data_IF_538250286073
#
_entry.id   IF_538250286073
#
_cell.length_a   1.000
_cell.length_b   1.000
_cell.length_c   1.000
_cell.angle_alpha   90.00
_cell.angle_beta   90.00
_cell.angle_gamma   90.00
#
_symmetry.space_group_name_H-M   'P 1'
#
loop_
_entity.id
_entity.type
_entity.pdbx_description
1 polymer ?
#
# COMPACT_ATOMS: atom_id res chain seq x y z
N UNK A 1 5.93 17.42 17.78
CA UNK A 1 5.06 15.87 17.28
C UNK A 1 4.58 16.03 15.89
N UNK A 2 4.57 14.63 15.27
CA UNK A 2 4.30 14.75 13.93
C UNK A 2 3.50 13.94 13.90
N UNK A 3 2.00 14.06 13.29
CA UNK A 3 1.24 12.69 12.75
C UNK A 3 -0.10 11.90 13.79
N UNK A 4 -0.15 12.73 14.65
CA UNK A 4 -0.57 12.12 15.94
C UNK A 4 -2.64 12.22 15.46
N UNK A 5 -3.10 10.81 15.98
CA UNK A 5 -4.29 10.30 15.36
C UNK A 5 -5.34 10.35 16.96
N UNK A 6 -6.35 11.45 17.17
CA UNK A 6 -6.92 11.47 18.28
C UNK A 6 -8.09 10.00 18.27
N UNK A 7 -8.49 9.31 19.34
CA UNK A 7 -9.29 8.64 19.58
C UNK A 7 -10.65 9.08 19.65
N UNK A 8 -11.90 8.59 18.66
CA UNK A 8 -13.10 8.68 18.34
C UNK A 8 -13.75 9.62 19.94
N UNK A 9 -13.26 8.38 20.99
CA UNK A 9 -14.12 9.20 22.27
C UNK A 9 -13.43 9.84 23.12
N UNK A 10 -12.21 10.22 22.64
CA UNK A 10 -11.65 11.79 23.14
C UNK A 10 -11.60 12.64 22.41
N UNK A 11 -12.55 12.88 20.77
CA UNK A 11 -12.33 13.80 19.97
C UNK A 11 -13.57 13.09 19.45
N UNK A 12 -14.83 13.09 19.45
CA UNK A 12 -16.21 12.93 18.84
C UNK A 12 -16.79 13.50 17.90
N UNK A 13 -17.34 13.38 16.82
CA UNK A 13 -17.70 13.50 15.60
C UNK A 13 -18.94 14.33 16.03
N UNK A 14 -19.39 15.66 16.16
CA UNK A 14 -20.56 16.88 16.13
C UNK A 14 -20.80 17.13 14.66
N UNK A 15 -20.32 17.36 13.79
CA UNK A 15 -20.95 17.83 12.33
C UNK A 15 -21.47 17.04 11.91
N UNK A 16 -22.47 16.43 12.52
CA UNK A 16 -23.37 15.60 11.81
C UNK A 16 -24.91 16.80 11.15
N UNK A 17 -24.90 17.63 11.54
CA UNK A 17 -26.27 18.63 11.47
C UNK A 17 -25.61 19.94 10.81
N UNK A 18 -24.23 19.81 10.26
CA UNK A 18 -23.36 20.51 9.13
C UNK A 18 -22.51 21.84 10.22
N UNK A 19 -22.58 21.86 11.68
CA UNK A 19 -22.16 22.82 12.59
C UNK A 19 -20.61 21.77 12.83
N UNK A 20 -19.98 23.28 12.40
CA UNK A 20 -18.03 22.87 12.67
C UNK A 20 -17.77 23.38 14.37
N UNK A 21 -17.63 22.57 14.87
CA UNK A 21 -17.13 23.20 15.90
C UNK A 21 -15.86 23.75 16.17
N UNK A 22 -14.99 24.68 16.94
CA UNK A 22 -14.03 25.41 17.30
C UNK A 22 -12.72 24.05 17.28
N UNK A 23 -11.26 23.87 16.73
CA UNK A 23 -10.64 23.15 17.02
C UNK A 23 -10.26 23.36 18.66
N UNK A 24 -10.54 21.61 19.35
CA UNK A 24 -10.14 21.60 20.75
C UNK A 24 -8.71 21.33 20.70
N UNK A 25 -8.11 22.22 21.83
CA UNK A 25 -6.54 22.27 21.86
C UNK A 25 -6.71 21.78 23.27
N UNK A 26 -6.88 21.22 23.52
CA UNK A 26 -6.76 20.11 25.25
C UNK A 26 -6.21 18.67 25.79
N UNK A 27 -5.46 18.66 26.58
CA UNK A 27 -4.05 18.18 27.18
C UNK A 27 -5.29 16.64 27.31
N UNK A 28 -6.65 16.89 27.44
CA UNK A 28 -7.74 15.64 27.22
C UNK A 28 -7.92 14.66 26.04
N UNK A 29 -7.25 15.51 25.06
CA UNK A 29 -7.14 14.27 24.13
C UNK A 29 -6.01 13.12 23.91
N UNK A 30 -6.62 11.85 23.93
CA UNK A 30 -6.26 10.34 23.71
C UNK A 30 -5.54 10.51 23.00
N UNK A 31 -4.31 10.48 22.21
CA UNK A 31 -4.25 9.45 21.19
C UNK A 31 -4.23 8.28 21.30
N UNK A 32 -4.89 8.18 19.47
CA UNK A 32 -5.35 6.63 19.36
C UNK A 32 -4.32 5.81 17.99
N UNK A 33 -3.30 6.62 17.58
CA UNK A 33 -2.85 6.30 16.35
C UNK A 33 -1.75 7.74 16.13
N UNK A 34 -0.57 6.62 15.40
CA UNK A 34 0.29 7.62 15.02
C UNK A 34 0.73 7.43 13.87
N UNK A 35 0.90 8.36 12.97
CA UNK A 35 1.76 8.36 11.42
C UNK A 35 2.49 8.96 11.00
N UNK A 36 3.71 8.54 10.32
CA UNK A 36 4.59 9.53 10.13
C UNK A 36 4.50 9.93 8.38
N UNK A 37 3.72 9.63 8.00
CA UNK A 37 3.33 10.14 5.91
C UNK A 37 2.04 9.03 5.71
N UNK A 38 2.33 9.00 4.39
CA UNK A 38 1.02 8.31 3.66
C UNK A 38 2.24 7.99 2.11
N UNK A 39 1.31 6.90 1.66
CA UNK A 39 2.15 6.46 0.11
C UNK A 39 1.15 6.87 -0.74
N UNK A 40 1.22 6.96 -1.76
CA UNK A 40 0.05 7.15 -3.35
C UNK A 40 0.67 5.96 -3.36
N UNK A 41 -0.63 5.07 -3.77
CA UNK A 41 -0.52 3.80 -4.58
C UNK A 41 -0.81 3.88 -6.29
N UNK A 42 -0.08 3.37 -7.00
CA UNK A 42 -0.10 3.58 -8.68
C UNK A 42 -1.63 3.31 -9.23
N UNK A 43 -1.92 4.25 -10.01
CA UNK A 43 -3.45 4.60 -10.92
C UNK A 43 -3.82 2.77 -11.52
N UNK A 44 -3.67 1.58 -10.86
CA UNK A 44 -3.81 0.81 -11.57
C UNK A 44 -4.41 -0.54 -10.48
N UNK A 45 -5.72 -0.60 -11.18
CA UNK A 45 -6.61 -1.84 -9.90
C UNK A 45 -5.90 -3.13 -9.83
N UNK A 46 -5.30 -3.50 -10.48
CA UNK A 46 -4.03 -4.76 -10.32
C UNK A 46 -3.37 -4.84 -9.10
N UNK A 47 -2.61 -3.44 -9.61
CA UNK A 47 -1.46 -3.27 -8.32
C UNK A 47 -2.27 -2.72 -6.67
N UNK A 48 -4.06 -1.98 -6.88
CA UNK A 48 -4.34 -1.71 -5.61
C UNK A 48 -4.57 -2.86 -4.67
N UNK A 49 -5.02 -3.96 -5.76
CA UNK A 49 -5.40 -5.33 -5.49
C UNK A 49 -4.47 -5.85 -4.44
N UNK A 50 -3.27 -6.02 -5.08
CA UNK A 50 -1.65 -6.67 -4.41
C UNK A 50 -1.57 -5.72 -3.59
N UNK A 51 -1.67 -4.54 -3.54
CA UNK A 51 -1.35 -3.85 -2.24
C UNK A 51 -2.26 -3.73 -1.02
N UNK A 52 -3.93 -3.96 -1.36
CA UNK A 52 -4.82 -3.96 0.15
C UNK A 52 -4.34 -5.19 0.62
N UNK A 53 -4.19 -6.48 -0.20
CA UNK A 53 -4.44 -7.78 0.49
C UNK A 53 -3.03 -7.80 1.10
N UNK A 54 -1.56 -7.33 0.91
CA UNK A 54 -0.48 -7.06 1.73
C UNK A 54 -1.06 -6.14 3.02
N UNK A 55 -1.26 -4.82 2.63
CA UNK A 55 -1.01 -3.87 3.71
C UNK A 55 -2.79 -3.45 4.01
N UNK A 56 -3.74 -3.71 3.58
CA UNK A 56 -4.86 -3.37 3.73
C UNK A 56 -5.26 -2.27 3.62
N UNK A 57 -6.68 -2.09 4.09
CA UNK A 57 -7.33 -0.36 3.21
C UNK A 57 -6.78 0.38 2.95
N UNK A 58 -7.38 0.99 1.38
CA UNK A 58 -6.73 1.90 0.52
C UNK A 58 -8.01 3.15 0.64
N UNK A 59 -7.59 4.41 1.01
CA UNK A 59 -8.53 5.96 1.44
C UNK A 59 -8.43 6.24 -0.42
N UNK A 60 -9.64 6.13 -1.14
CA UNK A 60 -9.62 6.16 -2.70
C UNK A 60 -11.19 7.43 -2.70
N UNK A 61 -10.85 8.03 -3.60
CA UNK A 61 -11.39 9.32 -4.39
C UNK A 61 -12.18 8.65 -5.43
N UNK A 62 -13.92 8.85 -5.48
CA UNK A 62 -15.03 8.49 -6.08
C UNK A 62 -15.99 9.44 -7.04
N UNK A 63 -16.41 8.74 -8.11
CA UNK A 63 -17.61 9.67 -8.52
C UNK A 63 -18.86 8.84 -7.52
N UNK A 64 -19.36 9.32 -6.78
CA UNK A 64 -20.87 8.96 -6.05
C UNK A 64 -21.86 8.80 -6.80
N UNK A 65 -22.10 9.80 -7.55
CA UNK A 65 -23.48 9.79 -8.02
C UNK A 65 -23.98 9.04 -8.58
N UNK A 66 -23.67 7.70 -8.77
CA UNK A 66 -24.46 6.26 -8.93
C UNK A 66 -24.57 5.64 -7.45
N UNK A 67 -24.38 6.51 -6.35
CA UNK A 67 -24.39 5.71 -5.29
C UNK A 67 -25.57 5.86 -4.22
N UNK A 68 -26.27 7.01 -4.89
CA UNK A 68 -27.64 7.64 -4.56
C UNK A 68 -28.83 6.66 -4.41
N UNK A 69 -28.77 5.79 -6.18
CA UNK A 69 -29.61 4.80 -5.71
C UNK A 69 -29.38 3.10 -5.95
N UNK A 70 -27.86 2.71 -4.86
CA UNK A 70 -27.65 1.68 -4.63
C UNK A 70 -28.14 1.00 -3.45
N UNK A 71 -29.01 0.18 -3.56
CA UNK A 71 -29.21 -0.52 -2.77
C UNK A 71 -28.43 -2.00 -2.33
N UNK A 72 -28.26 -2.94 -3.05
CA UNK A 72 -27.36 -4.15 -3.06
C UNK A 72 -27.08 -4.90 -4.28
N UNK A 73 -26.10 -5.59 -4.68
CA UNK A 73 -25.17 -5.99 -5.62
C UNK A 73 -24.28 -5.57 -6.29
N UNK A 74 -23.61 -5.69 -7.36
CA UNK A 74 -22.52 -5.31 -7.82
C UNK A 74 -22.86 -3.84 -8.96
N UNK A 75 -22.51 -3.41 -8.37
CA UNK A 75 -22.99 -2.03 -9.51
C UNK A 75 -21.89 -2.03 -10.30
N UNK A 76 -22.27 -1.99 -11.89
CA UNK A 76 -21.67 -2.29 -12.67
C UNK A 76 -21.33 -1.12 -13.95
N UNK A 77 -22.59 -0.30 -13.86
CA UNK A 77 -22.82 0.93 -14.43
C UNK A 77 -22.37 2.20 -13.86
N UNK A 78 -21.31 2.55 -13.80
CA UNK A 78 -20.75 3.49 -13.02
C UNK A 78 -19.28 4.34 -13.68
N UNK A 79 -19.80 4.67 -14.76
CA UNK A 79 -18.60 5.38 -15.85
C UNK A 79 -17.68 6.24 -14.98
N UNK A 80 -18.21 7.25 -14.18
CA UNK A 80 -17.49 8.53 -13.77
C UNK A 80 -16.98 8.92 -14.33
N UNK A 81 -18.18 10.56 -13.96
CA UNK A 81 -17.54 11.91 -14.37
C UNK A 81 -16.87 12.86 -14.02
N UNK A 82 -16.67 13.08 -12.48
CA UNK A 82 -16.29 13.78 -12.17
C UNK A 82 -15.59 13.24 -10.32
N UNK A 83 -14.78 12.98 -10.13
CA UNK A 83 -14.23 12.72 -8.28
C UNK A 83 -15.31 13.60 -7.52
N UNK A 84 -16.31 13.11 -6.76
CA UNK A 84 -16.61 13.93 -5.85
C UNK A 84 -16.79 13.41 -4.42
N UNK A 85 -16.22 12.35 -3.89
CA UNK A 85 -16.67 11.39 -2.97
C UNK A 85 -15.24 10.81 -2.63
N UNK A 86 -15.08 10.68 -0.91
CA UNK A 86 -13.95 9.83 -0.79
C UNK A 86 -14.52 8.61 0.07
N UNK A 87 -13.99 7.50 -0.07
CA UNK A 87 -14.10 6.38 0.75
C UNK A 87 -13.12 5.40 0.88
N UNK A 88 -13.26 3.83 1.04
CA UNK A 88 -12.62 3.43 1.94
C UNK A 88 -12.54 1.93 1.28
N UNK A 89 -12.07 1.61 0.24
CA UNK A 89 -11.70 0.30 -0.42
C UNK A 89 -11.10 -0.42 0.74
N UNK A 90 -12.23 -1.75 1.00
CA UNK A 90 -11.28 -3.06 2.14
C UNK A 90 -11.55 -4.14 1.84
N UNK A 91 -11.83 -4.75 0.28
CA UNK A 91 -11.71 -6.20 0.02
C UNK A 91 -12.06 -5.97 -1.31
N UNK A 92 -11.95 -7.26 -1.95
CA UNK A 92 -11.95 -7.66 -3.21
C UNK A 92 -12.21 -9.24 -3.26
N UNK A 93 -13.13 -9.35 -4.71
CA UNK A 93 -13.51 -10.79 -4.82
C UNK A 93 -13.16 -10.89 -6.70
N UNK A 94 -12.07 -11.75 -7.15
CA UNK A 94 -12.20 -11.95 -8.33
C UNK A 94 -12.57 -13.64 -8.98
N UNK A 95 -13.53 -14.77 -8.36
CA UNK A 95 -13.65 -16.05 -8.42
C UNK A 95 -15.19 -15.71 -9.13
N UNK A 96 -15.85 -14.75 -8.38
CA UNK A 96 -17.47 -15.01 -8.98
C UNK A 96 -17.69 -14.80 -10.62
N UNK A 97 -18.99 -14.42 -10.86
CA UNK A 97 -19.33 -14.24 -12.65
C UNK A 97 -18.81 -12.87 -12.64
N UNK A 98 -19.10 -11.86 -11.54
CA UNK A 98 -18.60 -10.61 -11.50
C UNK A 98 -17.69 -10.09 -10.64
N UNK A 99 -16.20 -9.69 -11.69
CA UNK A 99 -15.26 -9.85 -10.06
C UNK A 99 -15.64 -7.99 -9.81
N UNK A 100 -15.63 -8.38 -8.28
CA UNK A 100 -15.86 -6.70 -7.89
C UNK A 100 -15.19 -6.65 -6.66
N UNK A 101 -15.03 -4.99 -6.08
CA UNK A 101 -14.70 -4.21 -5.22
C UNK A 101 -15.23 -4.24 -3.46
N UNK A 102 -15.27 -3.86 -2.60
CA UNK A 102 -15.83 -3.44 -1.67
C UNK A 102 -15.26 -2.58 -1.13
N UNK A 103 -16.40 -1.24 -0.62
CA UNK A 103 -16.21 0.15 -0.44
C UNK A 103 -16.64 -0.15 0.76
N UNK A 104 -16.39 0.44 1.87
CA UNK A 104 -16.81 1.02 3.03
C UNK A 104 -17.25 2.80 2.82
N UNK A 105 -18.69 2.85 2.83
CA UNK A 105 -18.87 4.11 2.55
C UNK A 105 -19.25 4.94 4.44
N UNK A 106 -20.01 6.06 4.31
CA UNK A 106 -19.76 7.07 5.65
C UNK A 106 -21.05 7.57 5.59
N UNK A 107 -22.25 6.36 4.79
CA UNK A 107 -23.67 7.63 4.77
C UNK A 107 -24.27 6.26 5.88
N UNK A 108 -24.26 5.48 7.11
CA UNK A 108 -24.89 4.69 7.76
C UNK A 108 -24.88 3.49 7.10
N UNK A 109 -25.16 2.43 8.09
CA UNK A 109 -25.93 1.43 7.96
C UNK A 109 -26.80 0.59 7.33
N UNK A 110 -27.74 1.94 7.25
CA UNK A 110 -29.38 1.37 6.40
C UNK A 110 -28.69 1.61 5.08
N UNK A 111 -27.98 2.43 4.83
CA UNK A 111 -27.36 2.58 3.11
C UNK A 111 -26.84 1.03 2.29
N UNK A 112 -26.99 1.29 1.56
CA UNK A 112 -26.28 -0.15 0.54
C UNK A 112 -26.52 -1.64 1.48
N UNK A 113 -25.46 -2.03 1.19
CA UNK A 113 -24.94 -3.15 1.87
C UNK A 113 -24.44 -3.15 3.52
N UNK A 114 -25.16 -2.76 4.40
CA UNK A 114 -24.53 -2.51 5.94
C UNK A 114 -23.96 -1.41 5.75
N UNK A 115 -23.63 -0.52 4.87
CA UNK A 115 -22.84 0.79 4.54
C UNK A 115 -21.90 0.86 3.53
N UNK A 116 -21.89 -0.73 2.89
CA UNK A 116 -20.78 -1.18 1.95
C UNK A 116 -21.11 -0.88 0.29
N UNK A 117 -20.78 -0.75 -0.19
CA UNK A 117 -20.91 -0.93 -1.93
C UNK A 117 -19.91 -1.94 -2.74
N UNK A 118 -20.69 -2.73 -3.16
CA UNK A 118 -19.71 -3.54 -4.10
C UNK A 118 -19.59 -3.01 -5.65
N UNK A 119 -18.47 -2.80 -5.97
CA UNK A 119 -18.02 -2.16 -7.83
C UNK A 119 -17.21 -3.02 -8.01
N UNK A 120 -17.86 -3.07 -9.64
CA UNK A 120 -17.08 -3.74 -10.91
C UNK A 120 -15.70 -3.58 -10.85
N UNK A 121 -14.79 -4.48 -11.06
CA UNK A 121 -13.00 -4.35 -11.16
C UNK A 121 -13.31 -4.15 -12.49
N UNK A 122 -12.15 -3.81 -12.57
CA UNK A 122 -11.28 -3.71 -13.81
C UNK A 122 -11.73 -2.86 -15.17
N UNK A 123 -12.28 -2.03 -14.82
CA UNK A 123 -13.38 -1.21 -15.78
C UNK A 123 -13.01 0.56 -14.88
N UNK A 124 -12.32 0.70 -14.07
CA UNK A 124 -11.98 1.98 -13.39
C UNK A 124 -13.56 2.39 -13.30
N UNK A 125 -14.27 1.46 -12.88
CA UNK A 125 -15.35 2.19 -12.42
C UNK A 125 -15.86 3.12 -11.58
N UNK A 126 -16.85 4.39 -11.54
CA UNK A 126 -16.54 5.59 -11.02
C UNK A 126 -15.63 5.91 -10.67
N UNK A 127 -14.41 5.91 -11.35
CA UNK A 127 -12.96 6.40 -11.60
C UNK A 127 -12.40 6.34 -10.14
N UNK A 128 -12.32 5.06 -9.48
CA UNK A 128 -11.91 4.81 -8.11
C UNK A 128 -10.32 4.13 -8.28
N UNK A 129 -9.70 4.01 -9.31
CA UNK A 129 -8.55 3.69 -9.38
C UNK A 129 -7.02 5.29 -9.12
N UNK A 130 -8.16 6.06 -9.82
CA UNK A 130 -7.33 7.61 -9.67
C UNK A 130 -6.52 8.33 -8.69
N UNK A 131 -7.20 8.22 -7.49
CA UNK A 131 -6.59 9.32 -6.44
C UNK A 131 -6.25 8.04 -5.03
N UNK A 132 -5.91 6.92 -5.05
CA UNK A 132 -5.61 5.84 -4.18
C UNK A 132 -4.32 5.79 -3.47
N UNK A 133 -4.58 6.15 -2.00
CA UNK A 133 -3.47 6.51 -0.49
C UNK A 133 -3.51 5.52 0.59
N UNK A 134 -2.83 5.32 1.20
CA UNK A 134 -2.69 4.76 2.33
C UNK A 134 -1.93 5.43 3.13
N UNK A 135 -1.97 5.77 4.62
CA UNK A 135 -1.28 6.06 5.68
C UNK A 135 -0.28 4.90 5.94
N UNK A 136 1.19 5.72 6.19
CA UNK A 136 2.18 4.88 6.52
C UNK A 136 2.07 4.65 8.30
N UNK A 137 2.03 3.77 9.04
CA UNK A 137 2.43 3.63 10.69
C UNK A 137 3.88 3.15 10.61
N UNK A 138 4.33 3.83 11.17
CA UNK A 138 6.14 2.99 11.30
C UNK A 138 5.91 1.86 12.57
N UNK A 139 6.48 1.02 12.36
CA UNK A 139 6.52 -0.41 13.06
C UNK A 139 6.52 -0.06 14.58
N UNK A 140 6.77 0.78 14.85
CA UNK A 140 7.37 1.01 16.43
C UNK A 140 5.83 1.35 17.47
N UNK A 141 4.64 1.13 17.06
CA UNK A 141 3.63 1.78 17.65
C UNK A 141 2.50 1.04 17.18
N UNK A 142 2.50 -0.48 17.35
CA UNK A 142 1.09 -1.62 17.52
C UNK A 142 1.32 -1.89 19.10
N UNK A 143 0.57 -1.51 19.80
CA UNK A 143 -0.10 -1.76 21.25
C UNK A 143 -0.73 -2.94 21.26
N UNK A 144 -0.41 -4.22 20.94
CA UNK A 144 -1.61 -5.53 20.87
C UNK A 144 -1.84 -5.60 22.29
N UNK A 145 -2.61 -6.20 22.64
CA UNK A 145 -3.24 -7.07 24.02
C UNK A 145 -3.04 -8.60 22.83
N UNK A 146 -2.08 -9.33 23.43
CA UNK A 146 -2.06 -10.56 23.19
C UNK A 146 -3.45 -11.20 22.50
N UNK A 147 -2.88 -12.04 21.07
CA UNK A 147 -3.42 -13.31 20.99
C UNK A 147 -2.38 -13.97 20.31
N UNK A 148 -1.41 -15.13 20.87
CA UNK A 148 -0.40 -16.03 20.31
C UNK A 148 -1.26 -16.76 19.12
N UNK A 149 -1.41 -16.35 18.21
CA UNK A 149 -1.55 -17.27 17.03
C UNK A 149 0.06 -17.71 16.67
N UNK A 150 0.16 -19.00 16.90
CA UNK A 150 1.35 -19.25 16.06
C UNK A 150 1.26 -19.46 14.24
N UNK A 151 1.53 -18.18 13.81
CA UNK A 151 1.49 -18.21 12.54
C UNK A 151 2.49 -17.81 11.81
N UNK A 152 3.72 -18.84 11.76
CA UNK A 152 4.63 -18.85 11.48
C UNK A 152 5.06 -17.49 10.75
N UNK A 153 6.30 -16.87 11.35
CA UNK A 153 6.40 -15.37 11.17
C UNK A 153 7.17 -15.79 9.63
N UNK A 154 7.06 -14.53 8.23
CA UNK A 154 7.09 -15.03 7.16
C UNK A 154 8.76 -15.09 6.86
N UNK A 155 9.14 -16.07 6.59
CA UNK A 155 10.23 -16.73 6.54
C UNK A 155 11.31 -15.20 5.98
N UNK A 156 12.61 -14.83 6.69
CA UNK A 156 13.35 -13.81 6.03
C UNK A 156 13.79 -14.36 4.91
N UNK A 157 13.65 -12.77 4.08
CA UNK A 157 13.97 -13.86 2.64
C UNK A 157 15.36 -12.66 2.74
N UNK A 158 16.68 -13.46 2.65
CA UNK A 158 17.91 -12.59 2.52
C UNK A 158 17.75 -12.72 0.86
N UNK A 159 18.32 -11.62 0.25
CA UNK A 159 19.32 -11.49 -1.13
C UNK A 159 20.27 -11.44 -1.18
N UNK A 160 21.58 -12.34 -1.31
CA UNK A 160 22.83 -12.52 -1.73
C UNK A 160 22.75 -11.61 -2.83
N UNK A 161 23.54 -10.66 -2.72
CA UNK A 161 23.85 -9.52 -4.19
C UNK A 161 25.29 -9.22 -4.17
N UNK A 162 25.93 -10.12 -5.21
CA UNK A 162 26.95 -9.95 -6.39
C UNK A 162 27.31 -9.15 -7.10
N UNK A 163 28.19 -8.08 -6.95
CA UNK A 163 28.34 -7.09 -7.93
C UNK A 163 29.58 -7.53 -8.71
N UNK A 164 30.02 -7.76 -9.92
CA UNK A 164 31.10 -8.30 -10.66
C UNK A 164 31.70 -7.13 -11.34
N UNK A 165 33.02 -7.09 -11.92
CA UNK A 165 33.13 -6.04 -12.56
C UNK A 165 33.35 -6.45 -14.41
N UNK A 166 33.49 -7.77 -14.56
CA UNK A 166 33.26 -8.56 -15.69
C UNK A 166 31.85 -8.31 -15.76
N UNK A 167 31.11 -8.62 -17.11
CA UNK A 167 30.22 -8.85 -17.74
C UNK A 167 28.93 -10.57 -17.42
N UNK A 168 29.96 -11.14 -16.63
CA UNK A 168 29.37 -12.78 -16.39
C UNK A 168 29.59 -13.68 -15.31
N UNK A 169 29.58 -12.37 -14.31
CA UNK A 169 29.55 -12.41 -12.72
C UNK A 169 30.89 -13.92 -12.75
N UNK A 170 31.48 -13.74 -12.89
CA UNK A 170 33.51 -14.28 -12.89
C UNK A 170 34.40 -13.54 -12.15
N UNK A 171 34.25 -12.15 -12.30
CA UNK A 171 35.74 -11.83 -12.04
C UNK A 171 35.54 -10.71 -11.63
N UNK A 172 36.42 -10.06 -10.28
CA UNK A 172 36.71 -8.74 -9.64
C UNK A 172 35.19 -8.61 -8.71
N UNK A 173 34.45 -9.65 -8.43
CA UNK A 173 33.09 -9.89 -7.69
C UNK A 173 33.08 -10.18 -6.15
N UNK A 174 32.25 -8.80 -5.60
CA UNK A 174 31.92 -8.32 -4.42
C UNK A 174 30.59 -8.69 -4.03
N UNK A 175 30.62 -9.77 -2.98
CA UNK A 175 29.44 -9.95 -2.27
C UNK A 175 28.93 -9.31 -1.41
N UNK A 176 27.40 -9.05 -1.14
CA UNK A 176 26.42 -8.33 -0.10
C UNK A 176 25.50 -9.06 0.67
N UNK A 177 25.11 -9.38 2.01
CA UNK A 177 24.22 -9.97 2.11
C UNK A 177 22.78 -8.62 2.60
N UNK A 178 21.70 -8.66 1.75
CA UNK A 178 20.95 -7.48 1.72
C UNK A 178 19.27 -8.20 2.36
N UNK A 179 18.41 -7.55 3.16
CA UNK A 179 17.23 -7.91 4.01
C UNK A 179 16.13 -7.69 2.76
N UNK A 180 15.54 -8.61 2.10
CA UNK A 180 14.47 -8.26 1.56
C UNK A 180 13.67 -7.10 2.10
N UNK A 181 13.02 -6.13 1.02
CA UNK A 181 11.34 -5.76 1.76
C UNK A 181 12.26 -4.37 2.77
N UNK A 182 13.42 -4.64 2.70
CA UNK A 182 14.38 -3.41 3.50
C UNK A 182 14.60 -2.12 2.87
N UNK A 183 14.13 -1.11 3.09
CA UNK A 183 14.94 0.19 2.49
C UNK A 183 15.87 1.05 2.86
N UNK A 184 17.49 0.57 2.19
CA UNK A 184 18.48 1.58 2.35
C UNK A 184 19.05 2.62 2.13
N UNK A 185 19.44 3.12 3.36
CA UNK A 185 19.75 5.05 2.63
C UNK A 185 21.22 4.63 1.98
N UNK A 186 21.13 5.36 1.01
CA UNK A 186 22.10 5.61 -0.36
C UNK A 186 23.11 7.11 0.47
N UNK A 187 24.68 6.95 0.22
CA UNK A 187 25.23 7.87 0.97
C UNK A 187 25.09 9.69 0.13
N UNK A 188 24.37 9.49 -1.00
CA UNK A 188 23.59 10.65 -1.71
C UNK A 188 22.58 11.45 -1.16
N UNK A 189 21.57 11.17 -0.17
CA UNK A 189 20.44 11.30 0.12
C UNK A 189 18.81 10.68 -0.64
N UNK A 190 19.59 9.52 -1.62
CA UNK A 190 18.90 8.27 -2.15
C UNK A 190 18.93 7.61 -1.11
N UNK A 191 17.85 6.42 -1.64
CA UNK A 191 17.80 5.02 -1.14
C UNK A 191 17.37 3.94 -2.20
N UNK A 192 17.70 2.60 -1.83
CA UNK A 192 17.39 1.53 -2.54
C UNK A 192 16.66 0.02 -1.51
N UNK A 193 15.98 -0.43 -2.50
CA UNK A 193 15.00 -1.40 -1.79
C UNK A 193 15.16 -2.46 -2.69
N UNK A 194 15.46 -3.81 -2.22
CA UNK A 194 15.01 -5.30 -3.53
C UNK A 194 14.63 -6.07 -3.20
N UNK A 195 13.54 -6.49 -4.00
CA UNK A 195 12.22 -7.19 -3.58
C UNK A 195 12.38 -8.73 -4.20
N UNK A 196 12.09 -9.71 -3.67
CA UNK A 196 12.32 -11.15 -4.03
C UNK A 196 10.97 -11.39 -4.49
N UNK A 197 10.96 -11.87 -5.98
CA UNK A 197 9.30 -12.27 -6.40
C UNK A 197 9.99 -14.31 -7.20
N UNK A 198 8.76 -14.96 -7.31
CA UNK A 198 9.35 -16.24 -7.75
C UNK A 198 9.86 -16.98 -8.21
N UNK A 199 11.00 -15.63 -9.31
CA UNK A 199 11.87 -16.30 -10.38
C UNK A 199 12.06 -15.23 -10.75
N UNK A 200 12.56 -13.96 -9.78
CA UNK A 200 12.63 -12.40 -10.19
C UNK A 200 13.16 -11.68 -8.89
N UNK A 201 14.26 -11.22 -9.28
CA UNK A 201 14.59 -10.06 -8.20
C UNK A 201 14.32 -8.96 -8.49
N UNK A 202 13.79 -8.11 -7.90
CA UNK A 202 13.33 -6.21 -8.40
C UNK A 202 14.33 -5.40 -7.56
N UNK A 203 14.88 -4.53 -8.23
CA UNK A 203 15.94 -3.85 -7.08
C UNK A 203 15.86 -2.19 -7.93
N UNK A 204 15.26 -1.35 -6.53
CA UNK A 204 14.24 -0.34 -7.17
C UNK A 204 15.62 1.15 -6.29
N UNK A 205 16.21 2.00 -7.01
CA UNK A 205 16.77 3.30 -6.41
C UNK A 205 15.85 4.07 -6.24
N UNK A 206 15.94 5.10 -6.07
CA UNK A 206 15.01 6.46 -5.20
C UNK A 206 15.60 7.03 -4.91
N UNK A 207 15.56 8.24 -5.31
CA UNK A 207 16.05 10.07 -4.87
C UNK A 207 15.86 10.37 -3.68
N UNK A 208 15.24 9.84 -2.95
CA UNK A 208 14.81 10.34 -1.94
C UNK A 208 15.35 8.94 -0.78
N UNK A 209 15.42 9.55 0.78
CA UNK A 209 15.57 8.26 1.78
C UNK A 209 15.06 7.13 2.07
N UNK A 210 13.52 7.16 1.52
CA UNK A 210 13.08 6.06 1.95
C UNK A 210 11.91 5.51 1.20
N UNK A 211 12.34 5.24 0.13
CA UNK A 211 11.99 4.00 -0.65
C UNK A 211 10.15 4.32 -1.34
N UNK A 212 10.07 5.34 -1.51
CA UNK A 212 8.30 5.60 -2.05
C UNK A 212 8.66 6.76 -3.17
N UNK A 213 7.45 6.59 -3.81
CA UNK A 213 7.63 7.05 -4.99
C UNK A 213 8.38 6.77 -6.04
N UNK A 214 8.25 7.42 -7.34
CA UNK A 214 8.93 6.89 -8.88
C UNK A 214 10.03 6.48 -8.39
N UNK A 215 10.54 5.72 -8.20
CA UNK A 215 12.49 5.33 -8.31
C UNK A 215 12.39 3.75 -9.43
N UNK A 216 13.51 4.09 -10.09
CA UNK A 216 14.72 3.30 -11.18
C UNK A 216 14.25 2.14 -10.52
N UNK A 217 13.82 0.93 -11.11
CA UNK A 217 14.23 -0.27 -10.71
C UNK A 217 14.09 -1.12 -12.32
N UNK A 218 15.91 -1.96 -11.23
CA UNK A 218 15.62 -3.04 -12.28
C UNK A 218 15.38 -4.46 -11.75
N UNK A 219 14.81 -5.48 -13.12
CA UNK A 219 14.48 -6.75 -12.68
C UNK A 219 15.70 -7.66 -13.29
N UNK A 220 16.23 -8.37 -12.61
CA UNK A 220 17.28 -9.73 -12.61
C UNK A 220 16.62 -11.14 -12.38
N UNK A 221 16.74 -11.94 -13.05
CA UNK A 221 16.45 -13.03 -12.91
C UNK A 221 16.37 -14.07 -11.49
N UNK A 222 16.32 -14.13 -10.75
CA UNK A 222 16.78 -15.09 -9.10
C UNK A 222 17.78 -15.90 -9.63
N UNK A 223 18.76 -15.80 -8.85
CA UNK A 223 20.37 -16.50 -9.53
C UNK A 223 20.59 -16.37 -10.79
N UNK A 224 20.60 -15.44 -11.71
CA UNK A 224 21.11 -15.51 -12.76
C UNK A 224 22.07 -14.15 -13.10
N UNK A 225 23.29 -13.94 -13.67
CA UNK A 225 24.03 -13.33 -13.98
C UNK A 225 23.28 -12.07 -14.92
N UNK A 226 22.84 -10.40 -14.81
CA UNK A 226 22.79 -9.75 -15.64
C UNK A 226 24.18 -8.51 -15.84
N UNK A 227 23.82 -8.02 -17.07
CA UNK A 227 24.24 -7.01 -17.33
C UNK A 227 24.07 -5.70 -16.36
N UNK A 228 25.09 -4.99 -15.93
CA UNK A 228 24.58 -3.84 -14.67
C UNK A 228 26.02 -2.65 -14.51
N UNK A 229 25.66 -1.57 -14.98
CA UNK A 229 26.70 -0.87 -15.17
C UNK A 229 27.57 -0.87 -15.88
N UNK A 230 28.71 -0.69 -15.63
CA UNK A 230 30.59 -0.97 -16.32
C UNK A 230 30.68 -2.78 -15.95
N UNK A 231 29.59 -3.65 -15.49
CA UNK A 231 29.87 -5.07 -15.21
C UNK A 231 28.90 -5.83 -15.02
N UNK A 232 28.81 -6.58 -14.28
CA UNK A 232 27.28 -7.34 -14.02
C UNK A 232 26.94 -7.70 -12.40
N UNK A 233 25.64 -8.32 -12.16
CA UNK A 233 25.07 -8.29 -11.03
C UNK A 233 23.96 -9.91 -11.18
N UNK A 234 24.64 -10.23 -9.65
CA UNK A 234 23.23 -11.44 -9.49
C UNK A 234 22.87 -11.28 -8.30
N UNK A 235 21.80 -11.40 -8.43
CA UNK A 235 20.23 -11.87 -7.01
C UNK A 235 20.32 -12.91 -6.85
N UNK A 236 20.02 -13.23 -5.66
CA UNK A 236 20.19 -14.86 -4.90
C UNK A 236 19.10 -14.67 -4.21
N UNK A 237 17.90 -14.69 -4.05
CA UNK A 237 16.89 -15.27 -2.97
C UNK A 237 16.79 -16.33 -2.09
N UNK A 238 17.35 -16.10 -0.76
CA UNK A 238 17.17 -17.32 0.24
C UNK A 238 16.19 -16.90 0.97
N UNK A 239 15.24 -18.20 1.19
CA UNK A 239 14.28 -18.13 1.90
C UNK A 239 14.34 -19.19 3.04
N UNK A 240 14.90 -18.67 4.35
CA UNK A 240 14.40 -19.20 5.56
C UNK A 240 13.56 -19.54 6.44
#
# INVERSE_FOLDING_TARGET
MYGIVFTEKSYPYTSGNGDVAECLNSSKLVPGAQIDGYVMIPSNETVMAAWLAENGPIAIAVDASSFMSYQSGVLTSCAGDALNHGVLLVGYNKTGGVPYWVIKNSWGEDWGEKGYVRVVMGRNACLLKEEPSSAHVPRSLTPGPGTESEERAPKRVTVEQMMCTDMYCREGCKKSLLTANVCYKNGGGGSSMTKCGPQKVLMCSYSNPHCFGPGLCLETPDGKCAPYFLGSIMNTCQYT
#
